data_IF_232344888074
#
_entry.id   IF_232344888074
#
_cell.length_a   1.000
_cell.length_b   1.000
_cell.length_c   1.000
_cell.angle_alpha   90.00
_cell.angle_beta   90.00
_cell.angle_gamma   90.00
#
_symmetry.space_group_name_H-M   'P 1'
#
loop_
_entity.id
_entity.type
_entity.pdbx_description
1 polymer ?
#
# COMPACT_ATOMS: atom_id res chain seq x y z
N UNK A 1 9.88 19.04 -49.52
CA UNK A 1 8.78 18.05 -49.31
C UNK A 1 9.04 17.31 -48.08
N UNK A 2 10.22 16.83 -47.86
CA UNK A 2 10.43 15.70 -46.48
C UNK A 2 10.33 16.99 -45.59
N UNK A 3 11.01 18.23 -45.28
CA UNK A 3 10.72 18.57 -44.38
C UNK A 3 8.99 19.38 -43.68
N UNK A 4 8.33 18.87 -44.30
CA UNK A 4 6.60 18.59 -43.77
C UNK A 4 6.75 17.51 -43.46
N UNK A 5 6.65 16.54 -44.02
CA UNK A 5 6.82 15.11 -43.05
C UNK A 5 7.50 15.38 -41.49
N UNK A 6 8.70 15.66 -41.59
CA UNK A 6 9.67 15.83 -40.41
C UNK A 6 8.68 16.68 -39.12
N UNK A 7 8.38 17.59 -39.39
CA UNK A 7 7.80 18.31 -38.56
C UNK A 7 5.91 17.73 -37.94
N UNK A 8 5.17 17.14 -38.74
CA UNK A 8 4.26 16.51 -38.58
C UNK A 8 4.63 14.95 -37.77
N UNK A 9 5.68 14.24 -37.63
CA UNK A 9 6.04 13.45 -37.01
C UNK A 9 6.42 13.68 -35.54
N UNK A 10 7.41 15.16 -35.37
CA UNK A 10 7.52 15.99 -34.29
C UNK A 10 6.26 15.77 -33.00
N UNK A 11 5.17 16.99 -34.20
CA UNK A 11 4.07 17.23 -33.33
C UNK A 11 3.56 16.29 -32.39
N UNK A 12 3.58 15.13 -33.37
CA UNK A 12 2.74 13.66 -32.90
C UNK A 12 3.60 13.18 -31.54
N UNK A 13 4.99 13.13 -31.59
CA UNK A 13 5.48 12.31 -30.42
C UNK A 13 5.43 13.15 -29.46
N UNK A 14 5.18 14.46 -29.48
CA UNK A 14 5.14 15.77 -28.42
C UNK A 14 3.54 15.20 -27.69
N UNK A 15 2.89 15.20 -28.45
CA UNK A 15 1.50 14.85 -28.37
C UNK A 15 0.90 13.43 -27.25
N UNK A 16 1.72 12.42 -28.04
CA UNK A 16 2.25 11.43 -27.12
C UNK A 16 2.36 11.05 -26.00
N UNK A 17 3.23 12.29 -25.72
CA UNK A 17 4.03 12.27 -24.25
C UNK A 17 3.08 12.59 -23.20
N UNK A 18 1.72 13.26 -23.19
CA UNK A 18 1.41 14.20 -21.98
C UNK A 18 0.20 12.73 -21.43
N UNK A 19 -0.14 11.46 -21.70
CA UNK A 19 -0.98 10.86 -21.02
C UNK A 19 -0.38 9.18 -20.25
N UNK A 20 0.54 9.08 -20.42
CA UNK A 20 0.66 7.60 -19.25
C UNK A 20 0.41 8.42 -18.00
N UNK A 21 -0.71 8.03 -18.25
CA UNK A 21 -1.62 8.06 -16.27
C UNK A 21 -0.85 6.92 -15.97
N UNK A 22 0.69 6.76 -15.44
CA UNK A 22 1.34 5.48 -14.47
C UNK A 22 0.76 5.50 -13.51
N UNK A 23 -0.16 4.34 -13.37
CA UNK A 23 -0.65 3.85 -11.91
C UNK A 23 0.75 3.80 -11.33
N UNK A 24 0.80 3.97 -9.78
CA UNK A 24 2.37 3.66 -9.44
C UNK A 24 1.93 2.41 -9.05
N UNK A 25 3.01 1.81 -9.10
CA UNK A 25 3.52 0.00 -8.83
C UNK A 25 3.42 -0.08 -7.22
N UNK A 26 2.83 1.01 -6.63
CA UNK A 26 3.39 1.27 -4.82
C UNK A 26 2.83 2.08 -4.46
N UNK A 27 2.84 2.33 -2.56
CA UNK A 27 2.73 3.33 -2.30
C UNK A 27 3.37 4.23 -2.41
N UNK A 28 2.80 6.02 -2.31
CA UNK A 28 3.94 6.74 -2.73
C UNK A 28 4.98 7.13 -1.22
N UNK A 29 4.30 7.09 -0.45
CA UNK A 29 5.21 7.19 1.07
C UNK A 29 4.88 6.11 1.55
N UNK A 30 6.25 5.94 2.38
CA UNK A 30 5.80 4.39 3.69
C UNK A 30 5.26 4.64 5.01
N UNK A 31 4.40 6.07 5.38
CA UNK A 31 3.34 6.88 6.30
C UNK A 31 2.29 6.94 6.10
N UNK A 32 1.30 6.00 6.44
CA UNK A 32 0.14 5.84 6.19
C UNK A 32 -1.03 7.46 6.36
N UNK A 33 -0.44 8.26 7.06
CA UNK A 33 -0.72 9.78 7.56
C UNK A 33 0.53 10.72 6.61
N UNK A 34 1.03 10.54 5.81
CA UNK A 34 1.28 11.67 4.96
C UNK A 34 0.99 11.12 3.38
N UNK A 35 0.34 10.01 3.52
CA UNK A 35 -0.38 9.47 1.71
C UNK A 35 -1.84 10.75 1.78
N UNK A 36 -2.01 11.23 2.66
CA UNK A 36 -2.74 12.23 2.37
C UNK A 36 -2.15 13.65 1.80
N UNK A 37 -1.07 13.56 1.74
CA UNK A 37 -0.10 14.63 0.93
C UNK A 37 -0.01 14.10 -0.58
N UNK A 38 -0.37 13.21 -0.79
CA UNK A 38 -0.21 12.52 -2.02
C UNK A 38 -0.70 13.09 -3.46
N UNK A 39 -0.08 13.39 -4.71
CA UNK A 39 -0.81 14.07 -5.89
C UNK A 39 -1.86 13.26 -6.17
N UNK A 40 -2.44 12.37 -5.74
CA UNK A 40 -3.63 11.75 -5.89
C UNK A 40 -5.50 12.55 -5.09
N UNK A 41 -4.47 13.55 -4.18
CA UNK A 41 -5.80 14.38 -3.85
C UNK A 41 -5.97 14.45 -2.65
N UNK A 42 -6.51 15.37 -1.68
CA UNK A 42 -6.48 15.37 -0.23
C UNK A 42 -7.56 14.20 0.41
N UNK A 43 -7.96 13.71 -0.50
CA UNK A 43 -9.07 12.80 0.45
C UNK A 43 -8.89 11.61 1.30
N UNK A 44 -8.14 11.64 2.21
CA UNK A 44 -7.96 11.13 3.05
C UNK A 44 -9.07 10.84 4.24
N UNK A 45 -10.02 10.27 4.14
CA UNK A 45 -11.20 10.07 4.93
C UNK A 45 -10.90 10.53 5.79
N UNK A 46 -10.71 10.72 7.49
CA UNK A 46 -10.99 10.58 8.89
C UNK A 46 -11.57 9.82 9.32
N UNK A 47 -12.34 8.47 8.49
CA UNK A 47 -13.69 7.38 8.44
C UNK A 47 -12.41 6.11 8.04
N UNK A 48 -12.80 5.15 8.06
CA UNK A 48 -12.76 3.99 7.58
C UNK A 48 -13.16 3.39 6.32
N UNK A 49 -14.29 4.42 5.59
CA UNK A 49 -14.90 3.85 5.24
C UNK A 49 -15.49 2.68 4.90
N UNK A 50 -16.00 2.36 6.29
CA UNK A 50 -16.70 0.66 6.35
C UNK A 50 -15.59 -0.51 6.07
N UNK A 51 -14.10 -0.05 5.52
CA UNK A 51 -13.06 -1.43 5.73
C UNK A 51 -12.44 -1.47 7.65
N UNK A 52 -11.98 -2.19 7.00
CA UNK A 52 -11.19 -2.53 8.55
C UNK A 52 -10.41 -3.85 9.29
N UNK A 53 -8.65 -3.18 10.03
CA UNK A 53 -7.97 -4.20 9.81
C UNK A 53 -8.34 -5.17 11.04
N UNK A 54 -7.86 -6.48 11.22
CA UNK A 54 -7.80 -7.23 11.90
C UNK A 54 -6.53 -8.44 12.11
N UNK A 55 -6.43 -8.39 13.71
CA UNK A 55 -5.51 -9.29 13.92
C UNK A 55 -5.81 -10.55 14.54
N UNK A 56 -5.19 -12.02 14.17
CA UNK A 56 -5.51 -13.10 14.68
C UNK A 56 -4.72 -14.00 14.90
N UNK A 57 -3.80 -14.43 16.43
CA UNK A 57 -2.84 -14.90 16.05
C UNK A 57 -2.86 -16.19 16.15
N UNK A 58 -1.49 -16.43 15.03
CA UNK A 58 -1.63 -18.20 14.34
C UNK A 58 -0.51 -18.68 15.55
N UNK A 59 0.03 -19.89 15.09
CA UNK A 59 0.82 -20.29 15.74
C UNK A 59 2.15 -19.35 16.14
N UNK A 60 2.85 -19.22 17.29
CA UNK A 60 3.36 -17.93 17.66
C UNK A 60 4.82 -18.57 16.68
N UNK A 61 5.28 -17.15 16.22
CA UNK A 61 5.36 -16.01 16.39
C UNK A 61 4.34 -15.52 15.35
N UNK A 62 3.88 -16.32 14.84
CA UNK A 62 3.03 -15.42 13.61
C UNK A 62 1.88 -15.06 14.07
N UNK A 63 1.43 -14.24 13.09
CA UNK A 63 0.28 -12.73 13.47
C UNK A 63 -0.58 -13.15 11.75
N UNK A 64 -1.67 -13.63 11.85
CA UNK A 64 -2.31 -12.61 10.16
C UNK A 64 -3.33 -11.58 10.87
N UNK A 65 -2.98 -10.79 9.87
CA UNK A 65 -3.10 -9.29 9.62
C UNK A 65 -4.29 -9.43 7.90
N UNK A 66 -5.70 -9.27 8.60
CA UNK A 66 -6.74 -9.44 7.50
C UNK A 66 -7.43 -8.06 7.50
N UNK A 67 -7.40 -7.66 6.22
CA UNK A 67 -8.47 -7.04 6.02
C UNK A 67 -9.13 -6.63 5.41
N UNK A 68 -10.63 -6.62 5.35
CA UNK A 68 -12.00 -6.80 5.23
C UNK A 68 -12.69 -5.37 4.86
N UNK A 69 -13.49 -5.58 4.49
CA UNK A 69 -14.64 -4.22 3.76
C UNK A 69 -15.77 -4.23 2.78
N UNK A 70 -16.11 -2.84 2.26
CA UNK A 70 -16.85 -3.32 1.24
C UNK A 70 -16.35 -3.40 -0.39
N UNK A 71 -16.98 -4.01 -0.79
CA UNK A 71 -16.13 -4.71 -2.19
C UNK A 71 -14.84 -5.21 -2.81
N UNK A 72 -14.19 -3.83 -3.71
CA UNK A 72 -12.21 -4.38 -3.56
C UNK A 72 -11.59 -3.40 -3.78
N UNK A 73 -10.69 -3.32 -3.74
CA UNK A 73 -9.56 -2.29 -3.29
C UNK A 73 -8.30 -2.40 -4.57
N UNK A 74 -7.75 -1.21 -5.14
CA UNK A 74 -6.90 -1.10 -5.95
C UNK A 74 -5.71 -0.89 -5.64
N UNK A 75 -5.33 -0.05 -4.02
CA UNK A 75 -4.48 0.08 -3.76
C UNK A 75 -4.51 -0.53 -2.43
N UNK A 76 -3.30 -0.66 -1.79
CA UNK A 76 -3.37 -1.17 -0.13
C UNK A 76 -1.37 -0.37 0.03
N UNK A 77 -1.66 -0.11 1.51
CA UNK A 77 0.10 -0.14 2.19
C UNK A 77 -0.23 -0.76 3.65
N UNK A 78 0.11 -1.72 3.93
CA UNK A 78 0.14 -2.15 5.19
C UNK A 78 1.31 -2.83 6.33
N UNK A 79 1.74 -2.26 6.95
CA UNK A 79 2.88 -2.25 7.75
C UNK A 79 2.72 -2.61 9.54
N UNK A 80 3.62 -3.43 10.40
CA UNK A 80 3.77 -2.81 11.59
C UNK A 80 4.89 -1.94 12.20
N UNK A 81 4.63 -0.81 12.76
CA UNK A 81 5.32 0.28 13.55
C UNK A 81 5.58 0.09 15.05
N UNK A 82 6.87 -0.08 15.62
CA UNK A 82 7.11 0.06 16.79
C UNK A 82 6.75 1.33 17.39
N UNK A 83 7.12 1.56 18.90
CA UNK A 83 7.17 2.72 19.52
C UNK A 83 8.08 3.82 18.75
N UNK A 84 8.91 3.25 18.53
CA UNK A 84 10.23 4.54 17.76
C UNK A 84 9.41 5.13 16.35
N UNK A 85 8.27 4.10 15.61
CA UNK A 85 7.78 4.45 14.76
C UNK A 85 8.37 4.31 13.58
N UNK A 86 9.18 3.21 13.78
CA UNK A 86 9.83 2.25 12.76
C UNK A 86 9.09 0.98 12.33
N UNK A 87 8.83 0.72 11.28
CA UNK A 87 8.54 -0.74 10.27
C UNK A 87 9.65 -2.10 10.96
N UNK A 88 8.61 -2.34 11.24
CA UNK A 88 9.39 -3.79 12.00
C UNK A 88 8.84 -5.50 11.45
N UNK A 89 9.39 -6.40 12.08
CA UNK A 89 8.91 -7.48 11.41
C UNK A 89 8.95 -7.95 10.09
N UNK A 90 8.04 -8.98 9.66
CA UNK A 90 8.18 -9.32 8.37
C UNK A 90 7.08 -10.05 8.19
N UNK A 91 6.50 -9.64 6.61
CA UNK A 91 5.49 -10.55 5.92
C UNK A 91 5.57 -11.42 4.98
N UNK A 92 5.14 -12.43 5.15
CA UNK A 92 5.15 -13.44 4.15
C UNK A 92 4.35 -13.34 2.74
N UNK A 93 4.46 -13.36 1.84
CA UNK A 93 3.46 -12.71 0.51
C UNK A 93 3.77 -13.57 -0.69
N UNK A 94 2.94 -14.51 -0.65
CA UNK A 94 2.83 -15.23 -1.71
C UNK A 94 2.36 -14.56 -2.99
N UNK A 95 1.27 -13.22 -2.47
CA UNK A 95 0.22 -13.15 -3.92
C UNK A 95 1.04 -12.06 -4.60
N UNK A 96 0.50 -12.16 -5.89
CA UNK A 96 1.64 -11.55 -7.32
C UNK A 96 1.28 -10.01 -7.40
N UNK A 97 -0.36 -9.70 -6.78
CA UNK A 97 -1.22 -8.41 -6.80
C UNK A 97 -0.09 -7.46 -5.36
N UNK A 98 0.69 -7.93 -4.72
CA UNK A 98 1.86 -6.91 -4.16
C UNK A 98 3.04 -7.39 -4.32
N UNK A 99 3.97 -6.31 -3.23
CA UNK A 99 5.52 -6.23 -3.26
C UNK A 99 5.56 -5.28 -2.08
N UNK A 100 6.98 -6.00 -1.99
CA UNK A 100 7.46 -5.15 -0.64
C UNK A 100 7.85 -3.60 -1.46
N UNK A 101 7.90 -2.76 -0.24
CA UNK A 101 7.91 -1.30 0.02
C UNK A 101 9.26 -1.10 0.61
N UNK A 102 10.73 -0.82 0.42
CA UNK A 102 11.39 -0.45 0.63
C UNK A 102 11.43 0.58 1.84
N UNK A 103 10.84 0.47 3.12
CA UNK A 103 10.44 1.72 4.09
C UNK A 103 11.25 1.12 5.64
N UNK A 104 12.00 0.66 5.88
CA UNK A 104 12.99 -0.05 6.86
C UNK A 104 14.37 0.01 6.70
N UNK A 105 15.08 0.27 7.60
CA UNK A 105 16.72 0.12 7.28
C UNK A 105 17.17 -1.07 7.76
N UNK A 106 16.27 -1.73 8.49
CA UNK A 106 16.29 -3.65 8.79
C UNK A 106 15.76 -4.47 7.97
N UNK A 107 14.33 -4.50 7.94
CA UNK A 107 13.69 -5.52 7.36
C UNK A 107 13.24 -4.78 5.54
N UNK A 108 13.34 -5.43 4.53
CA UNK A 108 12.88 -5.11 3.68
C UNK A 108 11.95 -5.65 3.42
N UNK A 109 11.23 -6.73 4.07
CA UNK A 109 10.06 -7.12 3.58
C UNK A 109 8.73 -6.31 5.13
N UNK A 110 8.90 -5.93 5.65
CA UNK A 110 8.48 -4.88 7.03
C UNK A 110 7.07 -4.12 6.06
N UNK A 111 7.01 -4.08 5.18
CA UNK A 111 5.93 -2.96 4.63
C UNK A 111 5.22 -3.88 3.00
N UNK A 112 4.48 -3.56 3.24
CA UNK A 112 3.74 -4.49 2.14
C UNK A 112 2.53 -3.44 1.15
N UNK A 113 3.03 -3.54 -0.37
CA UNK A 113 2.30 -2.71 -1.01
C UNK A 113 1.75 -3.41 -2.12
N UNK A 114 0.75 -3.12 -2.69
CA UNK A 114 0.46 -2.88 -4.12
C UNK A 114 1.30 -2.98 -5.10
N UNK A 115 1.17 -3.65 -6.29
CA UNK A 115 2.34 -3.84 -7.30
C UNK A 115 1.54 -3.21 -8.51
N UNK A 116 0.52 -3.21 -8.42
CA UNK A 116 -0.69 -3.01 -9.72
C UNK A 116 -1.87 -2.07 -9.20
N UNK A 117 -2.59 -1.53 -9.89
CA UNK A 117 -4.11 -0.87 -9.91
C UNK A 117 -5.13 -2.31 -10.04
N UNK A 118 -4.51 -3.59 -10.64
CA UNK A 118 -5.68 -4.67 -10.54
C UNK A 118 -6.60 -4.72 -9.33
N UNK A 119 -7.82 -4.69 -9.41
CA UNK A 119 -8.44 -4.88 -7.78
C UNK A 119 -8.15 -5.98 -7.21
N UNK A 120 -8.32 -6.11 -6.41
CA UNK A 120 -8.18 -7.02 -5.06
C UNK A 120 -9.31 -7.15 -4.17
N UNK A 121 -10.00 -8.61 -4.55
CA UNK A 121 -11.34 -9.08 -3.89
C UNK A 121 -10.57 -9.20 -2.20
N UNK A 122 -11.73 -8.33 -1.30
CA UNK A 122 -11.56 -8.59 -0.14
C UNK A 122 -12.41 -9.49 0.32
N UNK A 123 -11.85 -10.43 2.01
CA UNK A 123 -11.28 -10.18 2.71
C UNK A 123 -9.31 -10.42 2.06
N UNK A 124 -8.63 -9.51 2.15
CA UNK A 124 -7.09 -9.81 1.91
C UNK A 124 -6.35 -10.07 3.39
N UNK A 125 -5.89 -11.92 3.33
CA UNK A 125 -4.82 -12.16 4.54
C UNK A 125 -3.28 -12.14 4.16
N UNK A 126 -3.34 -11.62 5.11
CA UNK A 126 -1.43 -11.49 5.13
C UNK A 126 -0.54 -12.13 6.51
N UNK A 127 0.30 -12.97 6.34
CA UNK A 127 1.11 -13.53 7.50
C UNK A 127 1.99 -12.49 7.65
N UNK A 128 2.21 -12.13 8.84
CA UNK A 128 2.90 -11.75 9.17
C UNK A 128 3.84 -12.45 10.60
N UNK A 129 5.31 -11.99 10.80
CA UNK A 129 6.32 -12.09 11.94
C UNK A 129 7.16 -11.49 12.65
N UNK A 130 7.58 -10.91 13.92
CA UNK A 130 8.14 -9.90 14.79
C UNK A 130 9.35 -10.30 14.46
N UNK A 131 9.72 -11.74 13.85
CA UNK A 131 11.16 -11.56 13.71
C UNK A 131 12.01 -12.21 15.44
N UNK A 132 12.90 -11.88 15.44
CA UNK A 132 13.85 -12.28 16.31
C UNK A 132 13.31 -11.34 17.36
N UNK A 133 12.83 -11.93 18.54
CA UNK A 133 12.02 -11.40 19.96
C UNK A 133 10.61 -10.71 20.12
N UNK A 134 9.86 -10.70 21.22
CA UNK A 134 8.28 -10.47 21.41
C UNK A 134 8.84 -8.68 21.70
N UNK A 135 7.63 -8.43 20.71
CA UNK A 135 8.13 -7.26 20.20
C UNK A 135 6.43 -6.23 20.48
N UNK A 136 5.93 -5.49 20.96
CA UNK A 136 4.82 -4.87 21.25
C UNK A 136 4.88 -3.59 19.52
N UNK A 137 3.52 -3.74 19.19
CA UNK A 137 3.40 -2.61 17.89
C UNK A 137 1.91 -2.60 17.38
N UNK A 138 2.24 -1.39 16.38
CA UNK A 138 0.93 -1.24 15.91
C UNK A 138 0.60 -1.41 14.25
N UNK A 139 -0.05 -2.17 13.89
CA UNK A 139 -0.52 -2.80 12.63
C UNK A 139 -1.26 -0.98 11.89
N UNK A 140 -0.73 -0.71 11.08
CA UNK A 140 -1.17 0.30 10.50
C UNK A 140 -1.39 0.55 8.58
N UNK A 141 -2.92 0.42 8.81
CA UNK A 141 -2.82 0.50 6.91
C UNK A 141 -3.99 1.77 6.21
N UNK A 142 -3.49 1.49 4.69
CA UNK A 142 -4.82 2.46 4.21
C UNK A 142 -4.99 1.58 3.01
N UNK A 143 -6.09 1.93 2.37
CA UNK A 143 -6.69 1.31 1.41
C UNK A 143 -6.80 2.23 0.23
N UNK A 144 -6.48 1.92 -0.81
CA UNK A 144 -7.48 2.87 -1.60
C UNK A 144 -8.18 1.85 -2.84
N UNK A 145 -9.46 2.55 -3.03
CA UNK A 145 -10.54 2.23 -4.06
C UNK A 145 -10.85 2.52 -5.24
N UNK A 146 -10.52 3.77 -5.40
CA UNK A 146 -10.00 4.89 -6.33
C UNK A 146 -9.31 5.97 -6.51
N UNK A 147 -8.47 6.34 -7.42
CA UNK A 147 -7.94 8.40 -7.18
C UNK A 147 -8.13 9.16 -6.59
N UNK A 148 -9.89 9.00 -6.05
CA UNK A 148 -10.31 9.96 -5.68
C UNK A 148 -11.03 9.39 -3.87
N UNK A 149 -10.51 7.84 -3.77
CA UNK A 149 -11.23 7.90 -2.61
C UNK A 149 -10.30 6.24 -2.06
N UNK A 150 -9.78 6.42 -0.70
CA UNK A 150 -9.30 5.98 0.03
C UNK A 150 -9.28 6.14 1.51
N UNK A 151 -8.95 4.97 2.83
CA UNK A 151 -9.55 5.39 3.86
C UNK A 151 -8.34 4.76 5.00
N UNK A 152 -8.24 5.24 5.81
CA UNK A 152 -7.21 4.94 6.69
C UNK A 152 -7.91 4.06 7.56
N UNK A 153 -7.09 2.80 7.69
CA UNK A 153 -7.93 1.66 8.97
C UNK A 153 -7.45 2.42 10.29
N UNK A 154 -8.26 1.96 10.88
CA UNK A 154 -7.80 1.95 12.53
C UNK A 154 -6.51 1.25 12.84
N UNK A 155 -5.83 1.89 13.78
CA UNK A 155 -4.65 1.52 14.11
C UNK A 155 -4.90 0.49 15.04
N UNK A 156 -4.54 -0.62 14.85
CA UNK A 156 -4.43 -1.88 15.78
C UNK A 156 -3.01 -2.32 16.44
N UNK A 157 -3.28 -2.59 18.00
CA UNK A 157 -2.78 -3.14 18.42
C UNK A 157 -1.62 -4.48 18.51
N UNK A 158 -0.91 -4.67 18.40
CA UNK A 158 0.13 -5.79 17.95
C UNK A 158 0.74 -6.10 19.58
N UNK A 159 0.48 -7.33 19.96
CA UNK A 159 0.95 -7.91 20.97
C UNK A 159 1.38 -9.06 20.90
N UNK A 160 2.77 -9.83 20.54
CA UNK A 160 3.41 -11.13 19.39
C UNK A 160 3.92 -12.40 21.02
#
# INVERSE_FOLDING_TARGET
MIWKFLNICTISLICLSYFTFAWPTGAGDCNVDKMKDSPHGAYAVENTGGFSINITKLTSPKIKISISGPGSIKGLLVYVQNDKGEHFGGFNNENTLFSFKDCSTEAKNSTLTHNSSQEKQLPLDFEWSPGTGSINGTARAIVVVSFSKWYKLDNLPINS
#
